data_IF_687159802370
#
_entry.id   IF_687159802370
#
_cell.length_a   1.000
_cell.length_b   1.000
_cell.length_c   1.000
_cell.angle_alpha   90.00
_cell.angle_beta   90.00
_cell.angle_gamma   90.00
#
_symmetry.space_group_name_H-M   'P 1'
#
loop_
_entity.id
_entity.type
_entity.pdbx_description
1 polymer ?
#
# COMPACT_ATOMS: atom_id res chain seq x y z
N UNK A 1 -43.35 -3.85 -21.58
CA UNK A 1 -42.64 -4.96 -21.19
C UNK A 1 -42.26 -4.80 -19.43
N UNK A 2 -42.79 -4.71 -18.37
CA UNK A 2 -42.05 -4.98 -17.25
C UNK A 2 -40.81 -5.95 -17.32
N UNK A 3 -39.92 -6.14 -17.37
CA UNK A 3 -38.51 -7.03 -16.70
C UNK A 3 -38.76 -7.10 -15.31
N UNK A 4 -39.50 -8.75 -15.63
CA UNK A 4 -39.65 -9.35 -14.11
C UNK A 4 -38.01 -9.03 -13.34
N UNK A 5 -37.55 -8.36 -12.13
CA UNK A 5 -36.67 -8.52 -11.60
C UNK A 5 -36.30 -10.00 -11.20
N UNK A 6 -35.04 -10.34 -12.01
CA UNK A 6 -34.65 -11.54 -11.48
C UNK A 6 -34.21 -11.78 -9.79
N UNK A 7 -35.05 -12.21 -8.79
CA UNK A 7 -34.89 -11.94 -7.57
C UNK A 7 -33.70 -12.95 -7.58
N UNK A 8 -32.70 -13.19 -6.41
CA UNK A 8 -31.71 -13.82 -5.63
C UNK A 8 -32.61 -14.72 -4.82
N UNK A 9 -31.91 -15.99 -4.74
CA UNK A 9 -32.17 -16.99 -3.63
C UNK A 9 -32.20 -16.47 -2.11
N UNK A 10 -31.11 -15.31 -2.13
CA UNK A 10 -31.44 -14.93 -0.46
C UNK A 10 -32.74 -13.90 -0.40
N UNK A 11 -32.73 -13.26 -1.56
CA UNK A 11 -33.69 -12.00 -1.09
C UNK A 11 -35.14 -13.14 -1.56
N UNK A 12 -35.54 -13.93 -2.13
CA UNK A 12 -36.76 -15.08 -1.22
C UNK A 12 -36.54 -15.58 -0.28
N UNK A 13 -35.68 -16.24 0.21
CA UNK A 13 -35.04 -16.51 1.64
C UNK A 13 -35.34 -15.50 2.72
N UNK A 14 -35.23 -14.49 2.80
CA UNK A 14 -35.66 -12.93 3.33
C UNK A 14 -36.86 -12.86 3.27
N UNK A 15 -37.84 -12.73 2.04
CA UNK A 15 -39.16 -11.99 2.06
C UNK A 15 -39.75 -13.22 2.53
N UNK A 16 -39.30 -14.52 2.52
CA UNK A 16 -40.20 -16.01 3.32
C UNK A 16 -40.13 -15.56 5.20
N UNK A 17 -39.11 -15.41 5.47
CA UNK A 17 -38.76 -14.63 7.09
C UNK A 17 -39.11 -13.88 7.43
N UNK A 18 -39.49 -12.95 6.85
CA UNK A 18 -40.19 -11.55 6.97
C UNK A 18 -41.49 -11.99 7.16
N UNK A 19 -42.27 -12.31 6.12
CA UNK A 19 -43.73 -12.92 6.10
C UNK A 19 -44.05 -13.92 7.46
N UNK A 20 -43.07 -14.98 7.55
CA UNK A 20 -43.33 -15.71 8.97
C UNK A 20 -43.18 -14.67 10.35
N UNK A 21 -42.08 -13.61 10.33
CA UNK A 21 -42.10 -12.88 11.31
C UNK A 21 -43.60 -12.40 11.76
N UNK A 22 -44.28 -11.67 10.42
CA UNK A 22 -45.56 -10.84 10.68
C UNK A 22 -46.50 -11.61 10.97
N UNK A 23 -46.16 -13.05 10.68
CA UNK A 23 -47.46 -14.05 10.85
C UNK A 23 -47.40 -14.22 12.67
N UNK A 24 -46.18 -14.31 13.14
CA UNK A 24 -45.74 -14.85 13.96
C UNK A 24 -46.48 -13.38 15.45
N UNK A 25 -46.31 -12.45 14.82
CA UNK A 25 -46.74 -11.23 15.48
C UNK A 25 -48.26 -11.08 15.84
N UNK A 26 -48.72 -11.04 14.54
CA UNK A 26 -50.47 -11.56 14.28
C UNK A 26 -51.22 -12.49 15.23
N UNK A 27 -50.17 -13.32 15.58
CA UNK A 27 -50.47 -15.03 16.16
C UNK A 27 -50.37 -14.69 17.21
N UNK A 28 -49.50 -13.73 17.97
CA UNK A 28 -49.65 -13.60 19.26
C UNK A 28 -50.15 -12.10 19.31
N UNK A 29 -50.96 -11.45 18.51
CA UNK A 29 -51.76 -10.33 19.56
C UNK A 29 -53.43 -11.41 19.03
N UNK A 30 -53.60 -12.19 18.55
CA UNK A 30 -54.74 -13.46 18.79
C UNK A 30 -54.88 -13.72 19.65
N UNK A 31 -53.89 -14.30 20.28
CA UNK A 31 -53.62 -14.95 21.15
C UNK A 31 -54.05 -14.28 22.52
N UNK A 32 -53.66 -13.07 22.08
CA UNK A 32 -54.20 -12.13 23.56
C UNK A 32 -55.44 -11.76 23.30
N UNK A 33 -56.34 -11.63 22.37
CA UNK A 33 -57.51 -11.34 22.36
C UNK A 33 -58.73 -12.38 22.16
N UNK A 34 -57.90 -13.86 21.93
CA UNK A 34 -59.26 -15.26 22.25
C UNK A 34 -59.71 -15.08 23.68
N UNK A 35 -60.88 -15.37 23.86
CA UNK A 35 -61.04 -15.87 25.33
C UNK A 35 -61.42 -17.65 25.48
N UNK A 36 -61.72 -18.37 23.98
CA UNK A 36 -61.85 -19.43 24.16
C UNK A 36 -60.52 -20.47 24.46
N UNK A 37 -60.75 -21.51 25.30
CA UNK A 37 -59.80 -22.19 26.00
C UNK A 37 -58.51 -22.78 24.62
N UNK A 38 -59.67 -23.34 24.14
CA UNK A 38 -58.93 -24.97 22.81
C UNK A 38 -58.64 -24.02 21.37
N UNK A 39 -59.01 -22.89 21.52
CA UNK A 39 -58.41 -22.11 20.70
C UNK A 39 -57.24 -21.25 21.14
N UNK A 40 -57.07 -20.63 22.06
CA UNK A 40 -55.89 -20.08 22.93
C UNK A 40 -54.69 -20.95 22.51
N UNK A 41 -55.11 -22.80 23.52
CA UNK A 41 -53.66 -23.55 23.58
C UNK A 41 -53.34 -23.76 21.83
N UNK A 42 -53.81 -23.69 20.83
CA UNK A 42 -53.79 -23.73 19.35
C UNK A 42 -52.76 -22.83 19.14
N UNK A 43 -52.90 -21.62 19.31
CA UNK A 43 -52.14 -20.66 19.05
C UNK A 43 -50.80 -20.16 20.14
N UNK A 44 -51.10 -20.80 20.64
CA UNK A 44 -49.67 -21.03 21.74
C UNK A 44 -48.87 -21.72 20.98
N UNK A 45 -49.48 -22.86 20.49
CA UNK A 45 -48.15 -24.49 19.76
C UNK A 45 -48.12 -23.50 18.81
N UNK A 46 -48.42 -22.95 17.69
CA UNK A 46 -48.65 -22.42 16.18
C UNK A 46 -46.92 -21.13 16.58
N UNK A 47 -47.31 -20.51 17.62
CA UNK A 47 -46.67 -19.64 17.47
C UNK A 47 -45.10 -19.93 18.00
N UNK A 48 -45.35 -20.73 18.49
CA UNK A 48 -44.08 -21.70 19.40
C UNK A 48 -43.55 -22.18 18.47
N UNK A 49 -43.98 -22.93 17.40
CA UNK A 49 -43.44 -23.67 16.23
C UNK A 49 -42.53 -22.10 15.19
N UNK A 50 -43.49 -21.15 15.22
CA UNK A 50 -43.42 -19.97 14.45
C UNK A 50 -41.67 -19.77 15.11
N UNK A 51 -41.60 -19.47 16.08
CA UNK A 51 -40.57 -18.84 16.85
C UNK A 51 -39.45 -20.09 16.93
N UNK A 52 -39.52 -21.01 17.05
CA UNK A 52 -38.43 -22.23 16.70
C UNK A 52 -37.98 -22.08 15.49
N UNK A 53 -39.18 -21.85 14.18
CA UNK A 53 -38.42 -21.85 12.90
C UNK A 53 -36.85 -20.27 12.86
N UNK A 54 -37.83 -19.54 13.19
CA UNK A 54 -37.32 -17.98 13.48
C UNK A 54 -35.63 -18.22 14.09
N UNK A 55 -35.49 -18.85 15.23
CA UNK A 55 -34.45 -19.21 16.36
C UNK A 55 -33.84 -20.24 15.05
N UNK A 56 -33.61 -20.92 14.37
CA UNK A 56 -32.75 -21.41 13.30
C UNK A 56 -32.55 -20.77 12.55
N UNK A 57 -33.15 -19.48 11.93
CA UNK A 57 -33.19 -18.99 10.63
C UNK A 57 -32.10 -17.99 11.13
N UNK A 58 -32.14 -17.49 12.70
CA UNK A 58 -31.49 -16.40 13.36
C UNK A 58 -29.88 -17.16 13.35
N UNK A 59 -29.80 -18.67 14.09
CA UNK A 59 -28.73 -19.09 13.96
C UNK A 59 -27.90 -19.39 12.98
N UNK A 60 -28.89 -19.97 11.77
CA UNK A 60 -27.95 -19.98 10.86
C UNK A 60 -27.14 -18.53 10.36
N UNK A 61 -28.09 -17.25 10.19
CA UNK A 61 -27.49 -15.59 10.25
C UNK A 61 -26.28 -15.54 11.13
N UNK A 62 -26.39 -16.11 12.58
CA UNK A 62 -25.09 -15.87 13.40
C UNK A 62 -23.95 -16.53 13.04
N UNK A 63 -24.39 -17.85 12.19
CA UNK A 63 -23.11 -18.91 12.12
C UNK A 63 -22.12 -18.11 11.04
N UNK A 64 -23.28 -17.87 9.73
CA UNK A 64 -22.77 -17.57 8.17
C UNK A 64 -22.47 -16.12 8.46
N UNK A 65 -22.59 -15.11 9.36
CA UNK A 65 -21.45 -14.05 9.63
C UNK A 65 -20.79 -14.11 10.83
N UNK A 66 -20.06 -15.28 11.13
CA UNK A 66 -19.29 -15.45 12.10
C UNK A 66 -19.22 -14.56 13.57
N UNK A 67 -20.30 -15.17 14.18
CA UNK A 67 -20.53 -14.63 15.46
C UNK A 67 -19.61 -14.56 16.48
N UNK A 68 -19.12 -15.85 16.37
CA UNK A 68 -17.76 -16.38 17.08
C UNK A 68 -16.80 -15.09 16.85
N UNK A 69 -16.83 -13.84 16.19
CA UNK A 69 -15.71 -12.91 16.46
C UNK A 69 -16.26 -11.48 16.81
N UNK A 70 -17.58 -11.97 17.29
CA UNK A 70 -17.94 -10.74 18.16
C UNK A 70 -19.19 -10.06 17.25
N UNK A 71 -19.94 -9.52 18.02
CA UNK A 71 -21.58 -8.91 17.44
C UNK A 71 -21.06 -7.95 16.39
N UNK A 72 -20.62 -7.22 16.60
CA UNK A 72 -20.19 -6.16 15.79
C UNK A 72 -19.17 -6.57 14.41
N UNK A 73 -18.61 -7.37 14.36
CA UNK A 73 -17.98 -8.22 13.28
C UNK A 73 -19.10 -8.67 12.33
N UNK A 74 -20.25 -9.63 12.81
CA UNK A 74 -21.30 -10.05 12.82
C UNK A 74 -21.88 -9.11 11.57
N UNK A 75 -22.15 -8.11 12.21
CA UNK A 75 -23.01 -7.00 11.91
C UNK A 75 -22.12 -6.30 10.38
N UNK A 76 -21.17 -5.88 10.57
CA UNK A 76 -19.69 -5.57 9.65
C UNK A 76 -20.08 -6.34 8.48
N UNK A 77 -20.06 -7.62 8.60
CA UNK A 77 -19.92 -8.61 7.86
C UNK A 77 -20.91 -8.37 7.18
N UNK A 78 -22.17 -9.00 7.85
CA UNK A 78 -23.32 -8.99 7.24
C UNK A 78 -24.00 -7.69 6.01
N UNK A 79 -23.61 -6.58 6.55
CA UNK A 79 -23.93 -5.75 5.68
C UNK A 79 -23.07 -5.53 4.39
N UNK A 80 -21.66 -5.50 4.86
CA UNK A 80 -20.86 -5.61 3.75
C UNK A 80 -21.13 -6.77 2.32
N UNK A 81 -20.87 -8.10 2.83
CA UNK A 81 -21.74 -9.42 2.40
C UNK A 81 -22.99 -8.91 0.96
N UNK A 82 -23.76 -8.48 1.99
CA UNK A 82 -24.86 -7.73 1.53
C UNK A 82 -25.17 -6.97 0.44
N UNK A 83 -24.19 -5.47 0.39
CA UNK A 83 -23.69 -4.37 -0.82
C UNK A 83 -22.69 -5.53 -1.70
N UNK A 84 -21.79 -5.92 -1.67
CA UNK A 84 -21.37 -6.82 -2.38
C UNK A 84 -22.17 -7.77 -3.39
N UNK A 85 -23.06 -8.50 -2.42
CA UNK A 85 -23.85 -9.38 -3.80
C UNK A 85 -25.02 -8.90 -4.45
N UNK A 86 -25.39 -7.55 -3.57
CA UNK A 86 -26.08 -6.69 -4.66
C UNK A 86 -25.59 -6.28 -5.69
N UNK A 87 -24.59 -5.61 -5.35
CA UNK A 87 -23.91 -4.65 -6.98
C UNK A 87 -23.49 -6.19 -7.99
N UNK A 88 -22.99 -6.93 -6.84
CA UNK A 88 -22.86 -8.22 -8.21
C UNK A 88 -24.14 -8.87 -9.07
N UNK A 89 -24.68 -8.17 -8.55
CA UNK A 89 -26.38 -8.44 -9.48
C UNK A 89 -26.29 -7.92 -10.31
N UNK A 90 -26.41 -6.07 -9.94
CA UNK A 90 -26.62 -5.45 -10.71
C UNK A 90 -25.42 -5.46 -11.89
N UNK A 91 -24.40 -5.86 -11.77
CA UNK A 91 -23.19 -5.88 -12.77
C UNK A 91 -23.28 -6.79 -13.39
N UNK A 92 -24.33 -8.23 -13.59
CA UNK A 92 -24.68 -8.81 -14.17
C UNK A 92 -23.72 -10.10 -14.15
N UNK A 93 -23.33 -10.16 -12.53
CA UNK A 93 -21.89 -11.58 -12.39
C UNK A 93 -22.83 -12.53 -11.32
N UNK A 94 -24.11 -13.43 -12.34
CA UNK A 94 -24.41 -14.31 -11.69
C UNK A 94 -24.60 -15.25 -12.56
N UNK A 95 -25.05 -16.18 -12.36
CA UNK A 95 -25.37 -17.47 -13.11
C UNK A 95 -26.95 -17.79 -12.78
N UNK A 96 -28.32 -18.12 -13.94
CA UNK A 96 -29.70 -18.17 -13.56
C UNK A 96 -29.63 -19.88 -13.68
N UNK A 97 -30.61 -19.97 -12.75
CA UNK A 97 -31.03 -21.21 -12.23
C UNK A 97 -32.43 -21.22 -12.15
N UNK A 98 -33.25 -22.70 -12.83
CA UNK A 98 -34.12 -22.79 -13.08
C UNK A 98 -35.40 -23.04 -11.73
N UNK A 99 -35.68 -23.02 -10.43
CA UNK A 99 -36.63 -23.33 -10.00
C UNK A 99 -38.36 -23.38 -9.84
N UNK A 100 -38.33 -24.80 -10.48
CA UNK A 100 -40.11 -24.58 -10.82
C UNK A 100 -40.24 -23.63 -11.94
N UNK A 101 -40.91 -22.82 -11.97
CA UNK A 101 -41.01 -21.56 -13.50
C UNK A 101 -40.76 -20.60 -12.99
N UNK A 102 -39.59 -20.26 -12.09
CA UNK A 102 -39.08 -18.81 -12.22
C UNK A 102 -37.63 -19.21 -12.19
N UNK A 103 -37.22 -17.95 -12.77
CA UNK A 103 -35.82 -18.29 -13.05
C UNK A 103 -35.34 -17.57 -11.82
N UNK A 104 -34.19 -17.66 -11.29
CA UNK A 104 -33.64 -17.03 -10.22
C UNK A 104 -31.92 -17.16 -10.28
N UNK A 105 -31.43 -15.60 -9.92
CA UNK A 105 -30.31 -15.18 -10.27
C UNK A 105 -29.16 -15.65 -9.26
N UNK A 106 -27.99 -16.90 -9.66
CA UNK A 106 -27.38 -17.37 -8.53
C UNK A 106 -26.03 -16.82 -8.24
N UNK A 107 -25.65 -15.74 -7.49
CA UNK A 107 -24.40 -14.91 -7.50
C UNK A 107 -23.23 -15.70 -7.22
N UNK A 108 -22.12 -15.93 -7.42
CA UNK A 108 -21.08 -16.67 -7.22
C UNK A 108 -21.05 -16.26 -5.28
N UNK A 109 -20.18 -17.10 -4.71
CA UNK A 109 -19.96 -17.27 -3.21
C UNK A 109 -19.09 -15.89 -2.88
N UNK A 110 -19.60 -15.48 -2.05
CA UNK A 110 -18.66 -13.97 -1.75
C UNK A 110 -18.83 -13.63 -0.05
N UNK A 111 -17.42 -13.66 0.74
CA UNK A 111 -17.52 -13.41 2.01
C UNK A 111 -16.30 -12.27 2.07
N UNK A 112 -16.42 -11.70 3.37
CA UNK A 112 -15.24 -10.81 3.61
C UNK A 112 -14.45 -11.21 5.24
N UNK A 113 -13.17 -10.91 4.92
CA UNK A 113 -12.62 -10.95 6.48
C UNK A 113 -11.82 -9.90 6.60
N UNK A 114 -11.88 -9.04 7.60
CA UNK A 114 -11.73 -8.21 8.00
C UNK A 114 -10.62 -8.35 8.92
N UNK A 115 -9.24 -7.39 9.33
CA UNK A 115 -8.86 -7.29 10.01
C UNK A 115 -9.25 -6.58 11.82
N UNK A 116 -8.61 -6.77 12.55
CA UNK A 116 -9.06 -6.90 13.89
C UNK A 116 -9.82 -5.22 14.29
N UNK A 117 -8.90 -4.24 13.64
CA UNK A 117 -9.31 -3.27 14.15
C UNK A 117 -10.53 -2.73 12.96
N UNK A 118 -11.23 -3.48 11.98
CA UNK A 118 -11.76 -3.05 10.92
C UNK A 118 -10.78 -1.86 10.26
N UNK A 119 -9.51 -1.75 9.63
CA UNK A 119 -8.97 -0.47 9.10
C UNK A 119 -9.02 -1.37 7.70
N UNK A 120 -8.74 -2.42 7.74
CA UNK A 120 -8.47 -3.32 6.56
C UNK A 120 -9.18 -4.73 6.44
N UNK A 121 -8.94 -5.27 5.29
CA UNK A 121 -9.45 -6.74 5.19
C UNK A 121 -9.73 -7.25 3.44
N UNK A 122 -9.70 -8.22 3.40
CA UNK A 122 -10.16 -9.52 1.82
C UNK A 122 -11.71 -9.51 1.59
N UNK A 123 -11.89 -9.36 0.74
CA UNK A 123 -13.07 -9.92 -0.07
C UNK A 123 -12.84 -10.88 -0.75
N UNK A 124 -13.44 -12.39 -0.41
CA UNK A 124 -13.32 -13.29 -1.42
C UNK A 124 -14.62 -13.36 -2.45
N UNK A 125 -13.84 -13.15 -3.75
CA UNK A 125 -15.32 -13.87 -4.77
C UNK A 125 -15.11 -15.40 -5.65
N UNK A 126 -15.69 -16.08 -5.42
CA UNK A 126 -15.68 -17.67 -5.73
C UNK A 126 -15.63 -17.43 -7.84
N UNK A 127 -14.38 -17.66 -8.11
CA UNK A 127 -14.22 -17.69 -9.66
C UNK A 127 -14.80 -18.59 -10.14
N UNK A 128 -14.98 -18.12 -11.89
CA UNK A 128 -15.54 -19.43 -12.50
C UNK A 128 -15.23 -19.32 -13.72
N UNK A 129 -15.45 -19.85 -15.18
CA UNK A 129 -14.81 -19.55 -16.09
C UNK A 129 -15.78 -18.41 -16.78
N UNK A 130 -17.20 -18.52 -16.44
CA UNK A 130 -18.13 -17.58 -16.94
C UNK A 130 -17.70 -16.04 -16.16
N UNK A 131 -17.03 -16.03 -15.08
CA UNK A 131 -16.88 -14.35 -14.34
C UNK A 131 -15.29 -14.31 -14.52
N UNK A 132 -14.50 -15.06 -14.75
CA UNK A 132 -12.88 -14.79 -15.00
C UNK A 132 -12.48 -13.08 -15.66
N UNK A 133 -12.94 -13.30 -16.51
CA UNK A 133 -12.74 -11.83 -17.48
C UNK A 133 -13.32 -10.66 -16.53
N UNK A 134 -14.66 -10.68 -16.40
CA UNK A 134 -15.14 -9.69 -15.18
C UNK A 134 -14.36 -9.47 -13.97
N UNK A 135 -14.23 -10.63 -13.72
CA UNK A 135 -13.43 -10.30 -12.06
C UNK A 135 -12.64 -9.83 -11.97
N UNK A 136 -11.95 -10.02 -13.40
CA UNK A 136 -9.92 -9.55 -13.15
C UNK A 136 -10.63 -7.88 -13.43
N UNK A 137 -11.15 -7.64 -14.05
CA UNK A 137 -11.70 -5.98 -13.95
C UNK A 137 -12.56 -5.45 -13.83
N UNK A 138 -13.27 -5.97 -12.69
CA UNK A 138 -14.03 -5.01 -11.55
C UNK A 138 -13.00 -4.37 -10.75
N UNK A 139 -13.94 -3.11 -10.68
CA UNK A 139 -13.76 -2.49 -9.17
C UNK A 139 -14.60 -2.51 -8.28
N UNK A 140 -14.87 -3.41 -7.47
CA UNK A 140 -15.51 -3.52 -5.92
C UNK A 140 -15.99 -2.24 -5.38
N UNK A 141 -14.56 -1.28 -5.10
CA UNK A 141 -14.48 -0.49 -3.80
C UNK A 141 -15.82 0.12 -3.92
N UNK A 142 -16.72 0.67 -4.93
CA UNK A 142 -18.23 1.41 -4.70
C UNK A 142 -18.98 0.85 -3.56
N UNK A 143 -18.66 -0.68 -3.92
CA UNK A 143 -19.86 -2.30 -3.31
C UNK A 143 -18.97 -2.01 -1.25
N UNK A 144 -18.40 -1.39 -1.31
CA UNK A 144 -17.70 -1.41 -0.06
C UNK A 144 -17.83 -0.51 1.14
N UNK A 145 -18.46 0.41 0.52
CA UNK A 145 -19.13 1.61 1.57
C UNK A 145 -18.34 2.14 2.65
N UNK A 146 -17.04 3.07 1.67
CA UNK A 146 -15.96 3.54 2.63
C UNK A 146 -14.86 2.88 2.85
N UNK A 147 -14.20 1.47 2.24
CA UNK A 147 -13.28 1.15 2.25
C UNK A 147 -12.89 1.51 0.23
N UNK A 148 -11.74 1.01 0.14
CA UNK A 148 -10.96 1.12 -0.83
C UNK A 148 -10.39 -0.06 -1.46
N UNK A 149 -10.89 -0.98 -2.55
CA UNK A 149 -9.68 -1.84 -2.84
C UNK A 149 -8.32 -1.18 -3.02
N UNK A 150 -7.17 -1.58 -2.50
CA UNK A 150 -5.74 -1.96 -2.68
C UNK A 150 -5.37 -2.68 -3.66
N UNK A 151 -5.67 -4.04 -3.46
CA UNK A 151 -5.44 -4.68 -4.98
C UNK A 151 -6.12 -5.80 -4.97
N UNK A 152 -6.05 -6.55 -6.42
CA UNK A 152 -7.34 -7.65 -6.40
C UNK A 152 -5.79 -8.72 -6.95
N UNK A 153 -5.97 -9.73 -6.81
CA UNK A 153 -5.18 -11.22 -7.63
C UNK A 153 -6.19 -12.47 -6.83
N UNK A 154 -5.47 -13.31 -7.75
CA UNK A 154 -6.28 -14.96 -8.05
C UNK A 154 -5.61 -15.67 -7.30
N UNK A 155 -6.04 -16.30 -6.57
CA UNK A 155 -5.54 -17.44 -5.79
C UNK A 155 -4.73 -18.74 -6.84
N UNK A 156 -3.51 -19.12 -5.71
CA UNK A 156 -2.79 -20.11 -7.04
C UNK A 156 -3.55 -21.35 -7.40
N UNK A 157 -5.08 -21.51 -6.73
CA UNK A 157 -5.52 -22.63 -7.19
C UNK A 157 -6.55 -22.10 -8.44
N UNK A 158 -6.38 -21.22 -8.44
CA UNK A 158 -7.72 -20.18 -9.48
C UNK A 158 -8.84 -20.00 -9.06
N UNK A 159 -9.14 -20.41 -8.35
CA UNK A 159 -11.00 -20.78 -7.22
C UNK A 159 -11.25 -19.51 -6.69
N UNK A 160 -10.75 -18.49 -6.74
CA UNK A 160 -10.99 -17.22 -5.93
C UNK A 160 -10.61 -16.08 -6.09
N UNK A 161 -10.67 -15.10 -6.39
CA UNK A 161 -10.39 -13.40 -6.56
C UNK A 161 -10.18 -13.13 -5.50
N UNK A 162 -8.93 -12.79 -4.79
CA UNK A 162 -9.02 -11.90 -3.43
C UNK A 162 -8.83 -10.29 -3.62
N UNK A 163 -9.87 -9.29 -2.89
CA UNK A 163 -9.55 -7.88 -3.50
C UNK A 163 -8.92 -7.28 -1.52
N UNK A 164 -7.96 -7.56 -1.47
CA UNK A 164 -7.45 -6.31 -0.65
C UNK A 164 -8.23 -5.10 -0.17
N UNK A 165 -8.55 -4.64 0.92
CA UNK A 165 -9.11 -3.31 1.26
C UNK A 165 -8.63 -2.47 2.39
N UNK A 166 -9.10 -1.33 2.20
CA UNK A 166 -8.80 -0.68 3.29
C UNK A 166 -9.40 0.69 3.31
N UNK A 167 -9.70 1.03 4.42
CA UNK A 167 -10.63 2.43 5.04
C UNK A 167 -10.55 3.76 4.34
N UNK A 168 -11.34 3.90 3.53
CA UNK A 168 -10.48 5.68 2.91
C UNK A 168 -10.44 6.40 3.94
N UNK A 169 -10.87 6.87 4.93
CA UNK A 169 -10.72 7.78 5.86
C UNK A 169 -9.51 7.40 6.82
N UNK A 170 -8.67 5.99 6.88
CA UNK A 170 -7.61 6.05 7.64
C UNK A 170 -6.40 6.97 7.27
N UNK A 171 -6.26 7.50 7.32
CA UNK A 171 -5.17 8.60 7.65
C UNK A 171 -3.69 8.03 7.80
N UNK A 172 -2.81 7.35 6.89
CA UNK A 172 -1.90 6.95 6.82
C UNK A 172 -0.12 7.47 7.51
N UNK A 173 -0.58 8.89 7.31
CA UNK A 173 0.55 9.83 7.66
C UNK A 173 1.08 9.79 8.99
N UNK A 174 1.97 10.26 9.44
CA UNK A 174 2.80 9.83 10.55
C UNK A 174 2.92 11.65 10.97
N UNK A 175 2.51 12.57 11.80
CA UNK A 175 2.69 13.68 11.92
C UNK A 175 3.48 13.66 13.63
N UNK A 176 4.40 14.31 13.43
CA UNK A 176 5.22 14.58 14.73
C UNK A 176 5.27 16.40 14.77
N UNK A 177 4.96 16.44 16.13
CA UNK A 177 5.01 17.93 17.02
C UNK A 177 6.24 18.33 17.42
N UNK A 178 6.68 17.44 17.89
CA UNK A 178 8.33 17.84 18.42
C UNK A 178 9.50 16.75 17.56
N UNK A 179 10.59 16.94 17.97
CA UNK A 179 11.81 16.32 17.62
C UNK A 179 11.85 14.70 18.60
N UNK A 180 11.16 15.03 20.06
CA UNK A 180 10.91 13.68 20.76
C UNK A 180 10.29 12.86 20.27
N UNK A 181 9.53 13.32 19.99
CA UNK A 181 8.00 12.47 19.40
C UNK A 181 8.86 11.13 17.67
N UNK A 182 9.29 12.39 16.64
CA UNK A 182 10.23 11.42 15.90
C UNK A 182 11.08 10.69 16.02
N UNK A 183 12.07 11.14 17.12
CA UNK A 183 12.98 9.76 17.56
C UNK A 183 12.54 8.76 18.27
N UNK A 184 11.43 9.02 19.29
CA UNK A 184 11.10 7.43 20.17
C UNK A 184 10.12 7.09 19.03
N UNK A 185 9.75 7.14 17.81
CA UNK A 185 9.18 6.36 17.00
C UNK A 185 10.28 5.76 15.69
N UNK A 186 11.55 6.70 15.30
CA UNK A 186 12.88 6.17 14.50
C UNK A 186 13.73 4.96 15.60
N UNK A 187 13.49 5.40 16.81
CA UNK A 187 14.30 4.43 17.59
C UNK A 187 13.03 2.75 17.37
N UNK A 188 12.45 2.99 17.53
CA UNK A 188 11.14 1.82 17.36
C UNK A 188 11.32 0.93 15.86
N UNK A 189 12.01 1.68 14.97
CA UNK A 189 12.45 1.44 13.76
C UNK A 189 14.01 0.62 13.60
N UNK A 190 13.52 -0.75 12.95
CA UNK A 190 15.24 -1.38 12.69
C UNK A 190 16.16 -0.32 12.61
N UNK A 191 17.54 -0.87 12.34
CA UNK A 191 18.92 0.43 12.38
C UNK A 191 18.72 0.07 11.00
N UNK A 192 18.72 -0.54 10.03
CA UNK A 192 18.59 -0.66 8.56
C UNK A 192 17.13 -0.17 7.74
N UNK A 193 16.37 0.38 8.29
CA UNK A 193 14.87 0.16 8.25
C UNK A 193 14.69 1.60 8.13
N UNK A 194 13.38 1.99 7.23
CA UNK A 194 13.41 3.62 7.08
C UNK A 194 11.70 3.51 6.96
N UNK A 195 11.14 4.00 7.78
CA UNK A 195 9.67 4.59 7.59
C UNK A 195 8.93 5.26 6.78
N UNK A 196 8.03 5.17 6.59
CA UNK A 196 7.16 6.36 5.11
C UNK A 196 6.19 7.05 5.96
N UNK A 197 5.41 5.80 6.59
CA UNK A 197 3.93 6.34 7.12
C UNK A 197 3.87 5.23 8.26
N UNK A 198 2.12 4.89 8.98
CA UNK A 198 2.14 4.15 9.40
C UNK A 198 2.03 2.63 9.24
N UNK A 199 2.22 2.29 7.99
CA UNK A 199 1.79 0.74 7.73
C UNK A 199 2.96 0.10 6.71
N UNK A 200 3.76 1.10 6.44
CA UNK A 200 5.19 1.05 5.36
C UNK A 200 6.39 1.66 6.36
N UNK A 201 6.73 0.52 6.28
CA UNK A 201 8.29 0.51 6.81
C UNK A 201 9.16 -0.28 5.68
N UNK A 202 10.34 0.36 5.18
CA UNK A 202 11.00 -0.61 4.13
C UNK A 202 12.75 -1.00 4.69
N UNK A 203 13.08 -1.87 4.42
CA UNK A 203 14.43 -1.99 4.29
C UNK A 203 15.88 -0.71 3.51
N UNK A 204 16.45 -0.49 3.20
CA UNK A 204 16.92 0.74 3.51
C UNK A 204 17.81 0.04 1.85
N UNK A 205 17.56 1.04 0.46
CA UNK A 205 17.45 0.39 -0.95
C UNK A 205 17.91 1.35 -1.90
N UNK A 206 18.04 1.03 -2.69
CA UNK A 206 18.36 2.44 -3.72
C UNK A 206 16.76 2.60 -4.25
N UNK A 207 16.88 4.01 -4.66
CA UNK A 207 15.11 4.43 -4.75
C UNK A 207 15.59 5.89 -6.08
N UNK A 208 14.41 5.71 -6.42
CA UNK A 208 13.73 7.35 -7.15
C UNK A 208 12.51 7.59 -6.73
N UNK A 209 12.45 8.88 -6.32
CA UNK A 209 12.13 10.11 -5.83
C UNK A 209 11.68 10.84 -6.94
N UNK A 210 10.13 11.26 -7.47
CA UNK A 210 10.12 12.03 -8.50
C UNK A 210 8.73 12.97 -7.84
N UNK A 211 9.06 14.45 -7.68
CA UNK A 211 7.73 15.41 -7.66
C UNK A 211 7.88 16.43 -8.05
N UNK A 212 6.72 17.01 -8.69
CA UNK A 212 6.72 18.48 -8.34
C UNK A 212 7.19 19.74 -7.96
N UNK A 213 7.86 20.86 -8.27
CA UNK A 213 7.42 21.77 -6.90
C UNK A 213 6.46 21.90 -5.97
N UNK A 214 6.39 21.82 -4.48
CA UNK A 214 5.35 21.59 -3.65
C UNK A 214 4.13 19.99 -4.04
N UNK A 215 5.01 19.21 -3.79
CA UNK A 215 4.82 17.95 -4.16
C UNK A 215 5.04 17.41 -2.45
N UNK A 216 6.12 18.21 -1.68
CA UNK A 216 6.48 17.70 -0.84
C UNK A 216 8.09 16.62 -0.48
N UNK A 217 8.59 16.75 -1.78
CA UNK A 217 9.48 15.96 -1.86
C UNK A 217 10.89 16.81 -1.35
N UNK A 218 11.37 17.41 -0.96
CA UNK A 218 12.20 18.13 0.29
C UNK A 218 12.23 17.97 1.35
N UNK A 219 10.67 17.95 2.12
CA UNK A 219 10.10 17.34 2.85
C UNK A 219 10.48 15.49 3.27
N UNK A 220 9.90 15.09 2.51
CA UNK A 220 9.92 13.45 2.36
C UNK A 220 11.40 13.07 2.87
N UNK A 221 12.92 14.09 1.39
CA UNK A 221 14.14 13.90 1.89
C UNK A 221 14.54 14.18 3.18
N UNK A 222 14.25 15.15 3.71
CA UNK A 222 14.62 15.75 5.34
C UNK A 222 13.89 14.48 6.07
N UNK A 223 13.00 13.96 5.84
CA UNK A 223 12.45 12.88 7.13
C UNK A 223 13.48 11.98 6.89
N UNK A 224 13.59 11.53 5.86
CA UNK A 224 14.76 9.91 5.63
C UNK A 224 16.30 10.63 6.22
N UNK A 225 16.32 11.91 6.09
CA UNK A 225 18.38 12.15 6.40
C UNK A 225 17.72 12.35 7.79
N UNK A 226 16.95 12.88 8.75
CA UNK A 226 17.28 12.60 9.55
C UNK A 226 16.54 11.60 10.74
N UNK A 227 15.65 10.51 9.87
CA UNK A 227 15.84 8.94 10.74
C UNK A 227 17.20 8.18 10.25
N UNK A 228 17.70 8.91 9.27
CA UNK A 228 19.11 8.00 8.90
C UNK A 228 20.60 8.92 10.14
N UNK A 229 20.22 10.09 10.24
CA UNK A 229 20.90 10.46 10.89
C UNK A 229 20.47 10.38 12.70
N UNK A 230 19.83 9.79 12.82
CA UNK A 230 19.40 9.23 13.94
C UNK A 230 19.85 8.13 14.80
N UNK A 231 19.53 6.94 13.81
CA UNK A 231 20.33 5.42 13.87
C UNK A 231 21.30 5.24 15.04
N UNK A 232 21.12 4.61 15.31
CA UNK A 232 22.37 3.82 16.52
C UNK A 232 23.45 3.45 15.42
N UNK A 233 23.57 2.76 14.87
CA UNK A 233 24.48 2.37 13.25
C UNK A 233 24.39 3.81 12.80
N UNK A 234 25.69 3.88 12.38
CA UNK A 234 25.97 5.54 11.81
C UNK A 234 25.52 5.08 10.61
N UNK A 235 25.00 6.12 9.70
CA UNK A 235 24.68 6.14 7.96
C UNK A 235 25.71 7.20 7.35
N UNK A 236 26.51 7.04 6.82
CA UNK A 236 27.38 7.86 5.92
C UNK A 236 27.04 7.96 4.41
N UNK A 237 26.68 9.68 4.89
CA UNK A 237 25.53 10.25 3.87
C UNK A 237 26.36 11.16 2.73
N UNK A 238 26.03 11.39 1.38
CA UNK A 238 27.15 11.91 0.25
C UNK A 238 26.04 12.63 -0.16
N UNK A 239 26.21 13.74 -0.90
CA UNK A 239 25.28 14.46 -1.61
C UNK A 239 25.61 15.13 -2.81
N UNK A 240 25.16 14.59 -3.97
CA UNK A 240 25.61 15.67 -4.96
C UNK A 240 24.08 16.19 -5.31
N UNK A 241 24.52 17.66 -5.62
CA UNK A 241 23.30 18.59 -5.54
C UNK A 241 23.60 19.77 -7.02
N UNK A 242 23.78 19.80 -8.11
CA UNK A 242 23.93 20.57 -9.14
C UNK A 242 23.42 21.62 -9.32
N UNK A 243 22.61 22.28 -7.89
CA UNK A 243 21.55 23.31 -7.96
C UNK A 243 21.66 24.09 -6.79
N UNK A 244 22.53 23.46 -6.04
CA UNK A 244 22.57 24.06 -4.76
C UNK A 244 21.54 24.29 -3.53
N UNK A 245 21.05 23.80 -3.51
CA UNK A 245 19.58 23.45 -2.82
C UNK A 245 19.57 23.93 -1.24
N UNK A 246 18.55 23.84 -1.15
CA UNK A 246 18.44 23.45 0.65
C UNK A 246 19.21 22.28 1.11
N UNK A 247 19.22 20.90 0.20
CA UNK A 247 19.48 19.72 0.52
C UNK A 247 21.24 20.07 0.48
N UNK A 248 21.78 21.18 -0.41
CA UNK A 248 23.45 21.25 -0.65
C UNK A 248 23.64 21.54 1.06
N UNK A 249 22.92 22.51 1.78
CA UNK A 249 22.97 23.23 2.85
C UNK A 249 23.26 21.99 4.03
N UNK A 250 22.29 21.22 4.08
CA UNK A 250 21.81 20.13 4.86
C UNK A 250 22.99 18.98 5.04
N UNK A 251 23.92 18.41 3.56
CA UNK A 251 24.86 18.24 3.48
C UNK A 251 26.15 18.91 4.10
N UNK A 252 26.39 19.71 3.80
CA UNK A 252 27.54 20.76 4.33
C UNK A 252 27.85 20.90 5.76
N UNK A 253 26.42 20.79 6.65
CA UNK A 253 26.33 20.74 7.87
C UNK A 253 26.46 19.10 8.60
N UNK A 254 26.06 18.21 7.83
CA UNK A 254 25.91 16.80 8.20
C UNK A 254 27.06 16.16 7.80
N UNK A 255 27.94 16.30 6.29
CA UNK A 255 28.60 15.92 5.67
C UNK A 255 29.30 16.61 4.88
N UNK A 256 30.35 17.53 5.51
CA UNK A 256 30.90 18.47 4.39
C UNK A 256 32.04 17.96 3.40
N UNK A 257 32.83 16.76 4.01
CA UNK A 257 33.50 16.10 2.89
C UNK A 257 33.08 15.10 1.80
N UNK A 258 31.55 15.42 2.16
CA UNK A 258 30.85 14.42 1.40
C UNK A 258 29.84 15.50 0.39
N UNK A 259 30.05 16.16 0.47
CA UNK A 259 28.99 17.05 -0.19
C UNK A 259 29.56 17.76 -1.74
N UNK A 260 29.05 17.89 -2.71
CA UNK A 260 29.33 18.16 -4.26
C UNK A 260 28.41 18.75 -4.34
N UNK A 261 28.58 19.83 -5.23
CA UNK A 261 27.85 20.79 -6.25
C UNK A 261 28.44 20.99 -8.02
N UNK A 262 29.75 21.06 -8.26
CA UNK A 262 30.05 21.19 -9.19
C UNK A 262 29.72 19.58 -9.92
N UNK A 263 30.43 19.83 -11.20
CA UNK A 263 30.09 18.78 -12.29
C UNK A 263 31.40 18.12 -12.23
N UNK A 264 32.47 18.23 -11.88
CA UNK A 264 34.06 17.40 -11.73
C UNK A 264 33.53 17.26 -10.17
N UNK A 265 33.60 17.77 -9.59
CA UNK A 265 33.12 17.63 -8.22
C UNK A 265 32.27 15.97 -7.65
N UNK A 266 31.22 16.46 -8.51
CA UNK A 266 29.88 14.92 -8.44
C UNK A 266 30.40 14.13 -8.99
N UNK A 267 31.43 13.71 -9.88
CA UNK A 267 32.14 12.74 -10.76
C UNK A 267 33.19 12.13 -9.27
N UNK A 268 33.46 13.14 -8.83
CA UNK A 268 34.96 12.61 -7.67
C UNK A 268 34.22 11.99 -6.94
N UNK A 269 33.34 12.84 -6.46
CA UNK A 269 32.52 12.12 -5.31
C UNK A 269 31.66 10.78 -5.78
N UNK A 270 31.54 10.60 -7.06
CA UNK A 270 31.10 9.19 -7.31
C UNK A 270 32.19 7.84 -7.49
N UNK A 271 33.44 8.50 -7.73
CA UNK A 271 34.86 7.89 -8.46
C UNK A 271 35.11 7.49 -6.20
N UNK A 272 35.01 8.71 -5.26
CA UNK A 272 35.29 7.63 -3.82
C UNK A 272 33.92 7.28 -3.33
N UNK A 273 32.93 7.25 -3.73
CA UNK A 273 32.00 5.77 -3.33
C UNK A 273 32.35 4.91 -4.17
N UNK A 274 32.61 4.77 -4.95
CA UNK A 274 32.95 3.42 -5.77
C UNK A 274 34.05 2.70 -4.86
N UNK A 275 35.07 3.86 -4.95
CA UNK A 275 35.97 3.08 -4.30
C UNK A 275 35.80 2.73 -2.45
N UNK A 276 35.24 2.96 -2.10
CA UNK A 276 35.10 2.78 -0.59
C UNK A 276 34.13 1.33 -1.13
N UNK A 277 32.72 1.45 -1.86
CA UNK A 277 32.03 -0.02 -1.83
C UNK A 277 32.98 -1.07 -2.84
N UNK A 278 33.83 -0.43 -3.61
CA UNK A 278 35.00 -1.95 -3.54
C UNK A 278 36.04 -2.33 -2.65
N UNK A 279 36.59 -1.48 -1.55
CA UNK A 279 37.09 -2.32 -0.07
C UNK A 279 35.80 -2.58 0.55
N UNK A 280 34.60 -2.11 0.78
CA UNK A 280 33.52 -3.06 1.49
C UNK A 280 33.64 -4.18 0.99
N UNK A 281 33.46 -4.54 -0.43
CA UNK A 281 33.34 -6.04 -0.89
C UNK A 281 34.47 -6.76 -0.82
N UNK A 282 35.91 -6.36 -0.62
CA UNK A 282 36.96 -6.70 -0.41
C UNK A 282 36.38 -7.05 1.25
N UNK A 283 36.49 -6.35 2.01
CA UNK A 283 35.76 -6.99 3.78
C UNK A 283 35.12 -7.92 3.72
N UNK A 284 33.49 -7.89 2.93
CA UNK A 284 32.48 -9.04 3.15
C UNK A 284 33.43 -9.95 2.70
N UNK A 285 33.79 -9.73 1.67
CA UNK A 285 34.16 -11.25 1.35
C UNK A 285 35.12 -11.83 1.76
N UNK A 286 35.83 -11.48 2.44
CA UNK A 286 37.12 -12.39 4.38
C UNK A 286 35.53 -12.53 5.11
N UNK A 287 34.83 -12.12 5.21
CA UNK A 287 33.63 -12.08 6.16
C UNK A 287 32.51 -13.40 5.77
N UNK A 288 32.26 -13.13 4.63
CA UNK A 288 31.38 -14.63 4.05
C UNK A 288 32.18 -15.99 4.41
N UNK A 289 33.11 -16.06 4.68
CA UNK A 289 34.00 -17.75 5.15
C UNK A 289 33.14 -17.55 6.69
N UNK A 290 32.27 -16.59 7.26
CA UNK A 290 31.63 -17.33 8.40
C UNK A 290 30.24 -17.75 8.37
N UNK A 291 29.71 -16.77 7.12
CA UNK A 291 28.13 -15.95 7.31
C UNK A 291 28.11 -16.22 5.58
N UNK A 292 27.52 -17.42 4.93
CA UNK A 292 27.29 -17.38 3.31
C UNK A 292 25.80 -16.79 3.48
N UNK A 293 26.04 -16.07 1.89
CA UNK A 293 24.88 -15.56 1.71
C UNK A 293 24.99 -13.68 2.93
N UNK A 294 25.70 -13.45 3.56
CA UNK A 294 25.50 -12.26 4.47
C UNK A 294 25.41 -11.29 3.11
N UNK A 295 24.80 -10.24 4.00
CA UNK A 295 25.20 -9.16 3.47
C UNK A 295 25.57 -7.81 4.62
N UNK A 296 25.70 -6.64 4.87
CA UNK A 296 26.24 -5.39 5.30
C UNK A 296 25.58 -5.53 6.86
N UNK A 297 24.39 -5.81 6.76
CA UNK A 297 23.41 -5.96 7.97
C UNK A 297 23.67 -6.57 8.96
N UNK A 298 24.34 -8.32 8.33
CA UNK A 298 24.32 -9.72 9.46
C UNK A 298 25.26 -8.81 9.66
N UNK A 299 26.76 -8.13 9.19
CA UNK A 299 27.73 -7.80 9.47
C UNK A 299 27.55 -6.26 11.10
N UNK A 300 26.78 -6.30 11.08
CA UNK A 300 27.01 -4.64 11.65
C UNK A 300 27.80 -3.78 10.69
N UNK A 301 27.61 -3.50 9.79
CA UNK A 301 27.96 -2.51 8.91
C UNK A 301 27.36 -1.28 8.82
N UNK A 302 27.96 -0.24 8.76
CA UNK A 302 27.77 1.45 8.28
C UNK A 302 27.33 1.25 7.01
N UNK A 303 25.79 1.71 6.45
CA UNK A 303 25.17 1.84 5.38
C UNK A 303 25.84 3.33 4.61
N UNK A 304 26.37 3.01 3.46
CA UNK A 304 27.01 4.34 2.49
C UNK A 304 25.49 4.93 1.73
N UNK A 305 24.90 6.25 1.84
CA UNK A 305 23.81 6.65 0.58
C UNK A 305 24.11 7.96 -0.03
N UNK A 306 24.70 7.55 -0.92
CA UNK A 306 24.28 9.00 -2.35
C UNK A 306 23.21 9.29 -2.20
N UNK A 307 22.58 10.29 -2.03
CA UNK A 307 21.45 10.94 -2.29
C UNK A 307 21.40 12.29 -3.25
N UNK A 308 21.19 12.40 -4.90
CA UNK A 308 21.56 12.80 -5.91
C UNK A 308 20.33 13.65 -5.95
N UNK A 309 20.19 14.60 -5.62
CA UNK A 309 19.45 15.90 -5.76
C UNK A 309 18.92 16.10 -7.31
N UNK A 310 18.38 16.35 -7.86
CA UNK A 310 18.26 16.86 -9.13
C UNK A 310 18.93 16.45 -10.48
N UNK A 311 18.74 14.81 -10.51
CA UNK A 311 19.60 14.16 -11.37
C UNK A 311 19.84 14.51 -12.48
N UNK A 312 18.51 15.02 -13.17
CA UNK A 312 18.05 15.17 -14.61
C UNK A 312 19.20 16.63 -15.27
N UNK A 313 19.28 17.56 -14.06
CA UNK A 313 20.48 18.47 -13.91
C UNK A 313 21.96 18.31 -14.33
N UNK A 314 22.18 16.99 -13.75
CA UNK A 314 23.64 16.44 -13.94
C UNK A 314 23.28 15.90 -15.76
N UNK A 315 22.39 14.89 -15.52
CA UNK A 315 22.22 14.02 -16.97
C UNK A 315 22.22 15.31 -18.04
N UNK A 316 21.66 16.51 -18.08
CA UNK A 316 21.92 17.32 -19.03
C UNK A 316 23.53 17.78 -19.53
N UNK A 317 24.15 17.55 -18.24
CA UNK A 317 25.39 18.22 -18.53
C UNK A 317 26.34 17.21 -19.12
N UNK A 318 25.87 16.32 -18.46
CA UNK A 318 26.69 14.82 -18.74
C UNK A 318 26.59 14.46 -20.34
N UNK A 319 25.52 14.35 -21.13
CA UNK A 319 25.28 14.43 -22.17
C UNK A 319 25.80 15.38 -23.19
N UNK A 320 26.35 16.79 -22.51
CA UNK A 320 27.53 17.51 -23.62
C UNK A 320 29.00 17.20 -23.31
N UNK A 321 29.53 16.16 -22.55
CA UNK A 321 30.67 16.12 -22.29
C UNK A 321 30.85 14.76 -23.05
N UNK A 322 32.16 14.64 -23.33
CA UNK A 322 33.00 13.61 -24.45
C UNK A 322 32.47 12.52 -24.11
N UNK A 323 32.63 11.09 -24.98
CA UNK A 323 32.47 10.22 -25.19
C UNK A 323 32.66 8.98 -23.75
N UNK A 324 34.21 9.59 -23.55
CA UNK A 324 34.56 8.72 -22.69
C UNK A 324 34.53 9.32 -21.23
N UNK A 325 34.21 10.62 -20.54
CA UNK A 325 33.83 10.94 -19.55
C UNK A 325 32.08 10.48 -19.31
N UNK A 326 31.05 10.19 -20.81
CA UNK A 326 29.94 10.05 -20.51
C UNK A 326 29.90 8.07 -20.15
N UNK A 327 31.03 7.46 -20.69
CA UNK A 327 31.35 6.01 -20.26
C UNK A 327 31.28 5.87 -19.18
N UNK A 328 32.70 6.36 -18.50
CA UNK A 328 32.68 6.70 -17.30
C UNK A 328 31.74 6.61 -16.25
N UNK A 329 31.08 8.05 -15.89
CA UNK A 329 30.15 7.96 -14.92
C UNK A 329 28.75 7.01 -14.94
N UNK A 330 28.70 6.64 -16.38
CA UNK A 330 27.64 5.61 -17.03
C UNK A 330 28.34 4.28 -15.42
N UNK A 331 29.92 3.51 -16.23
CA UNK A 331 30.13 3.05 -15.35
C UNK A 331 30.18 2.69 -13.81
N UNK A 332 30.53 3.85 -13.17
CA UNK A 332 30.51 3.87 -11.92
C UNK A 332 28.91 3.76 -11.56
N UNK A 333 27.69 4.97 -12.38
CA UNK A 333 26.24 4.16 -11.72
C UNK A 333 25.87 3.11 -11.50
N UNK A 334 26.48 2.11 -12.29
CA UNK A 334 26.29 0.96 -13.10
C UNK A 334 26.60 -0.44 -11.58
N UNK A 335 28.02 0.27 -11.23
CA UNK A 335 28.41 -0.21 -10.40
C UNK A 335 27.84 -0.74 -8.72
N UNK A 336 27.81 1.07 -8.92
CA UNK A 336 26.48 1.05 -7.68
C UNK A 336 25.17 0.63 -7.54
N UNK A 337 24.49 0.93 -8.58
CA UNK A 337 23.01 0.17 -8.74
C UNK A 337 23.31 -1.28 -8.14
N UNK A 338 24.22 -2.00 -9.12
CA UNK A 338 24.16 -3.65 -9.35
C UNK A 338 24.77 -4.28 -8.10
N UNK A 339 25.70 -3.68 -7.24
CA UNK A 339 26.71 -4.23 -7.05
C UNK A 339 26.36 -3.56 -5.17
N UNK A 340 26.44 -2.10 -5.03
CA UNK A 340 25.84 -1.97 -3.63
C UNK A 340 24.71 -2.43 -2.65
N UNK A 341 23.91 -3.36 -3.07
CA UNK A 341 23.06 -3.45 -2.35
C UNK A 341 23.61 -4.42 -1.19
N UNK A 342 24.29 -5.56 -1.32
CA UNK A 342 25.05 -6.34 -0.75
C UNK A 342 26.39 -5.39 0.25
N UNK A 343 26.48 -5.00 -0.01
CA UNK A 343 28.11 -3.79 0.21
C UNK A 343 27.24 -2.82 1.15
N UNK A 344 26.16 -2.26 1.17
CA UNK A 344 25.61 -1.71 1.99
C UNK A 344 25.54 -0.09 1.22
N UNK A 345 26.03 0.21 0.00
CA UNK A 345 26.00 1.19 -0.80
C UNK A 345 24.90 1.54 -1.89
N UNK A 346 23.74 3.01 -1.28
CA UNK A 346 22.96 2.43 -1.98
C UNK A 346 22.83 4.26 -2.70
N UNK A 347 22.08 4.75 -3.77
CA UNK A 347 21.96 5.51 -4.84
C UNK A 347 20.38 5.88 -4.41
N UNK A 348 19.82 7.10 -4.55
CA UNK A 348 18.80 7.51 -4.01
C UNK A 348 18.88 8.75 -5.06
N UNK A 349 18.02 8.93 -6.34
CA UNK A 349 17.74 9.64 -7.00
C UNK A 349 16.41 10.45 -7.21
N UNK A 350 16.66 11.92 -7.37
CA UNK A 350 15.46 12.52 -6.61
C UNK A 350 15.09 13.40 -7.92
N UNK A 351 14.11 13.69 -8.83
CA UNK A 351 13.54 14.30 -10.05
C UNK A 351 12.58 15.76 -9.37
N UNK A 352 12.82 16.53 -10.10
CA UNK A 352 11.12 17.09 -10.78
C UNK A 352 10.36 16.64 -11.74
N UNK A 353 9.41 16.49 -11.85
CA UNK A 353 8.53 16.15 -13.05
C UNK A 353 8.67 17.20 -14.15
N UNK A 354 9.71 17.03 -14.75
CA UNK A 354 9.98 17.95 -15.85
C UNK A 354 10.53 16.65 -17.13
N UNK A 355 9.35 17.02 -18.18
CA UNK A 355 9.47 16.41 -19.41
C UNK A 355 10.59 15.78 -20.03
N UNK A 356 11.10 14.61 -20.82
CA UNK A 356 12.05 14.30 -21.80
C UNK A 356 13.31 14.08 -21.02
N UNK A 357 13.90 14.23 -19.81
CA UNK A 357 15.21 13.83 -19.66
C UNK A 357 14.78 12.35 -18.75
N UNK A 358 15.17 11.20 -19.55
CA UNK A 358 14.73 9.89 -19.29
C UNK A 358 16.24 9.69 -18.17
N UNK A 359 16.07 8.94 -17.10
CA UNK A 359 17.15 7.84 -16.19
C UNK A 359 17.23 7.30 -17.31
N UNK A 360 18.65 6.87 -17.45
CA UNK A 360 19.14 5.47 -18.03
C UNK A 360 18.26 4.21 -17.90
N UNK A 361 17.74 3.67 -18.72
CA UNK A 361 16.56 2.29 -18.32
C UNK A 361 17.64 1.32 -17.48
N UNK A 362 18.67 1.53 -17.78
CA UNK A 362 19.69 0.71 -16.75
C UNK A 362 19.54 0.75 -15.19
N UNK A 363 19.89 1.80 -14.64
CA UNK A 363 19.71 2.61 -13.32
C UNK A 363 18.27 2.52 -13.42
N UNK A 364 17.46 3.12 -13.29
CA UNK A 364 16.00 3.05 -13.39
C UNK A 364 15.24 1.29 -13.20
N UNK A 365 15.74 0.37 -13.83
CA UNK A 365 15.33 -1.08 -13.61
C UNK A 365 16.29 -1.80 -12.09
N UNK A 366 17.09 -0.74 -11.53
CA UNK A 366 17.61 -1.42 -10.60
C UNK A 366 17.81 -0.53 -9.47
N UNK A 367 16.46 0.57 -9.39
CA UNK A 367 15.94 1.10 -8.62
C UNK A 367 14.35 0.22 -8.01
N UNK A 368 14.77 -0.49 -7.02
CA UNK A 368 13.56 -1.14 -6.26
C UNK A 368 12.45 -0.10 -6.04
N UNK A 369 12.93 0.96 -5.33
CA UNK A 369 11.71 1.61 -4.10
C UNK A 369 11.78 2.91 -5.37
N UNK A 370 10.13 3.38 -6.12
CA UNK A 370 10.05 3.89 -6.71
C UNK A 370 8.67 4.98 -6.23
N UNK A 371 9.25 6.59 -5.91
CA UNK A 371 7.83 7.36 -5.57
C UNK A 371 7.91 8.12 -6.47
N UNK A 372 6.49 8.77 -6.56
CA UNK A 372 5.78 9.90 -7.32
C UNK A 372 5.19 10.37 -6.65
N UNK A 373 5.49 11.64 -5.83
CA UNK A 373 4.72 12.40 -5.42
C UNK A 373 4.44 13.23 -5.59
N UNK A 374 2.75 13.80 -5.17
CA UNK A 374 1.89 14.39 -5.81
C UNK A 374 0.56 14.18 -6.89
N UNK A 375 -0.19 14.51 -7.86
CA UNK A 375 -0.90 14.39 -9.12
C UNK A 375 0.42 14.83 -10.50
N UNK A 376 0.98 13.66 -10.89
CA UNK A 376 1.52 14.02 -12.11
C UNK A 376 0.94 13.20 -13.54
N UNK A 377 1.60 13.88 -14.76
CA UNK A 377 1.37 13.97 -15.45
C UNK A 377 1.38 12.32 -15.70
N UNK A 378 0.60 11.22 -17.14
CA UNK A 378 0.89 9.62 -17.18
C UNK A 378 2.47 9.81 -17.42
N UNK A 379 3.13 10.52 -18.15
CA UNK A 379 4.34 10.13 -18.60
C UNK A 379 5.16 10.02 -17.58
N UNK A 380 5.18 10.71 -16.17
CA UNK A 380 6.07 11.09 -15.02
C UNK A 380 6.14 9.65 -14.52
N UNK A 381 4.22 8.55 -14.64
CA UNK A 381 4.38 7.54 -13.68
C UNK A 381 4.91 6.89 -14.70
N UNK A 382 4.60 6.45 -16.47
CA UNK A 382 5.55 5.57 -17.10
C UNK A 382 6.82 5.57 -16.93
N UNK A 383 7.72 6.93 -16.93
CA UNK A 383 8.82 7.26 -16.83
C UNK A 383 9.35 6.32 -15.56
N UNK A 384 8.93 6.37 -14.68
CA UNK A 384 9.02 5.68 -12.89
C UNK A 384 8.57 4.52 -12.97
N UNK A 385 7.45 4.18 -13.23
CA UNK A 385 7.04 2.60 -13.11
C UNK A 385 6.86 1.79 -14.59
N UNK A 386 7.42 2.38 -15.38
CA UNK A 386 6.78 1.88 -16.74
C UNK A 386 5.52 1.73 -16.80
N UNK A 387 5.55 1.70 -18.52
CA UNK A 387 4.32 1.46 -19.62
C UNK A 387 3.25 0.31 -19.01
N UNK A 388 2.26 1.12 -18.43
CA UNK A 388 0.52 -0.31 -18.86
C UNK A 388 0.87 -0.85 -17.18
N UNK A 389 1.40 0.30 -16.49
CA UNK A 389 0.82 0.22 -14.66
C UNK A 389 -0.18 0.89 -14.33
N UNK A 390 -1.27 0.39 -13.93
CA UNK A 390 -2.42 1.39 -13.12
C UNK A 390 -2.10 1.87 -12.19
N UNK A 391 -2.18 3.40 -12.48
CA UNK A 391 -2.27 4.21 -11.00
C UNK A 391 -3.45 4.13 -10.36
N UNK A 392 -3.03 4.29 -9.28
CA UNK A 392 -4.66 4.76 -8.22
C UNK A 392 -5.07 6.51 -8.08
N UNK A 393 -6.56 5.75 -8.83
CA UNK A 393 -6.83 7.21 -8.94
C UNK A 393 -7.56 7.88 -7.61
N UNK A 394 -6.71 9.14 -7.02
CA UNK A 394 -7.02 9.40 -5.81
C UNK A 394 -6.42 11.03 -6.29
N UNK A 395 -7.27 11.63 -5.30
CA UNK A 395 -6.43 13.21 -5.70
C UNK A 395 -5.45 13.39 -4.45
N UNK A 396 -4.24 13.52 -4.54
CA UNK A 396 -3.00 13.34 -3.88
C UNK A 396 -2.58 14.98 -3.32
N UNK A 397 -2.69 15.09 -2.05
CA UNK A 397 -2.09 16.21 -1.11
C UNK A 397 -0.92 16.07 -0.97
N UNK A 398 -0.40 17.18 -0.74
CA UNK A 398 1.08 17.28 -0.57
C UNK A 398 2.15 16.51 0.51
N UNK A 399 2.70 15.70 0.32
CA UNK A 399 3.75 14.43 0.35
C UNK A 399 2.61 13.09 0.92
N UNK A 400 1.65 13.15 -0.49
CA UNK A 400 1.33 11.97 -0.50
C UNK A 400 1.79 11.86 -1.99
N UNK A 401 1.31 10.27 -2.25
CA UNK A 401 1.80 9.69 -3.55
C UNK A 401 1.51 8.39 -3.79
N UNK A 402 2.36 7.72 -5.17
CA UNK A 402 2.49 6.37 -5.80
C UNK A 402 3.67 5.75 -5.18
N UNK A 403 3.76 4.67 -4.68
CA UNK A 403 4.84 3.75 -5.31
C UNK A 403 5.48 2.13 -5.02
N UNK A 404 6.04 2.10 -5.93
CA UNK A 404 6.13 0.93 -6.24
C UNK A 404 7.18 0.13 -5.46
N UNK A 405 7.58 -1.19 -4.96
CA UNK A 405 8.33 -1.76 -4.38
C UNK A 405 8.77 -3.60 -4.71
N UNK A 406 9.18 -4.64 -5.04
CA UNK A 406 9.01 -5.54 -5.27
C UNK A 406 8.44 -6.77 -4.68
N UNK A 407 8.59 -6.06 -3.42
CA UNK A 407 7.77 -7.66 -2.65
C UNK A 407 7.05 -6.93 -1.32
N UNK A 408 6.45 -5.42 -1.42
CA UNK A 408 5.74 -5.20 -0.86
C UNK A 408 4.71 -4.46 -2.02
N UNK A 409 4.74 -3.91 -2.70
CA UNK A 409 3.87 -2.96 -3.85
C UNK A 409 4.19 -3.44 -5.31
N UNK A 410 3.81 -4.65 -6.07
CA UNK A 410 4.24 -5.18 -7.48
C UNK A 410 3.21 -4.25 -8.08
N UNK A 411 1.96 -3.65 -7.89
CA UNK A 411 1.38 -2.92 -8.09
C UNK A 411 1.54 -1.44 -7.38
N UNK A 412 1.20 -0.02 -8.28
CA UNK A 412 1.76 0.80 -7.79
C UNK A 412 -0.03 1.31 -6.17
N UNK A 413 1.04 1.53 -5.43
CA UNK A 413 0.61 1.88 -3.74
C UNK A 413 0.51 3.06 -3.72
N UNK A 414 -0.61 3.32 -2.71
CA UNK A 414 -0.35 4.51 -2.19
C UNK A 414 0.45 4.61 -0.70
N UNK A 415 1.16 6.18 -0.78
CA UNK A 415 1.49 6.02 0.44
C UNK A 415 2.06 8.02 0.90
N UNK A 416 2.29 7.84 2.01
CA UNK A 416 1.85 9.36 2.97
C UNK A 416 2.70 9.46 3.83
N UNK A 417 3.92 10.41 3.46
CA UNK A 417 5.20 10.68 3.94
C UNK A 417 4.88 11.49 5.14
N UNK A 418 5.79 11.48 5.83
CA UNK A 418 5.58 11.86 7.25
C UNK A 418 5.90 13.19 7.69
N UNK A 419 4.61 14.05 8.37
CA UNK A 419 4.85 15.36 8.08
C UNK A 419 5.67 16.18 9.30
N UNK A 420 6.66 16.53 9.51
CA UNK A 420 7.70 17.07 10.45
C UNK A 420 7.14 18.53 10.36
N UNK A 421 6.54 18.65 11.72
CA UNK A 421 5.86 20.13 12.33
C UNK A 421 7.10 20.60 13.70
N UNK A 422 8.25 20.28 13.22
CA UNK A 422 9.02 21.25 14.00
C UNK A 422 10.01 21.67 13.70
N UNK A 423 11.34 22.61 13.88
CA UNK A 423 12.11 22.91 13.07
C UNK A 423 13.23 21.70 13.39
N UNK A 424 13.31 21.05 11.97
CA UNK A 424 14.51 20.21 11.60
C UNK A 424 15.91 20.89 11.84
N UNK A 425 16.21 21.92 11.32
CA UNK A 425 17.67 22.51 11.51
C UNK A 425 17.99 22.68 13.40
N UNK A 426 16.95 23.08 14.40
CA UNK A 426 17.35 23.04 15.53
C UNK A 426 17.67 21.21 15.64
N UNK A 427 16.80 20.36 15.56
CA UNK A 427 16.99 18.32 15.81
C UNK A 427 18.76 18.17 15.22
N UNK A 428 18.33 18.45 14.18
CA UNK A 428 20.08 18.29 13.64
C UNK A 428 21.44 19.10 14.83
N UNK A 429 21.28 20.23 15.35
CA UNK A 429 21.97 20.86 16.26
C UNK A 429 22.00 19.54 17.47
N UNK A 430 21.07 18.85 18.17
CA UNK A 430 20.83 18.47 19.09
C UNK A 430 21.60 17.43 19.35
N UNK A 431 22.02 16.78 18.36
CA UNK A 431 23.32 15.91 18.18
C UNK A 431 24.25 16.21 18.40
N UNK A 432 25.10 17.18 18.01
CA UNK A 432 26.48 17.66 18.09
C UNK A 432 26.78 18.40 19.28
N UNK A 433 25.73 19.12 20.04
CA UNK A 433 25.88 19.27 21.56
C UNK A 433 26.49 17.90 23.04
#
# INVERSE_FOLDING_TARGET
>A
MTMNRIQTDRQMKSTVTVIILALCVVFSMLFSYVKDFPLKILLLCTTAVIMLILSFALLGWAVRNQIDRGLKYAWKHYVLVLRLRKELLDAGIYTTRKIGVEKVAVIPWVTVDFAPDFRSGRVYIKNSIQFHDKLAKIDISSALGGYVVEQAYLTDDAEHYYFDFYDARYDKRLVFHNFGEFKAYSDSVGDYELFIDRDTTLPLTHQLLVGQTGSGKSYALFGYILQMYEKQIPYNLYFADPKESSIALLGERISPDNTASDFDEIVALLEHFVSGMEERQAEIKERLSTMIDGDYRDFGLSPHLLIFDEFSAFSQRLAEKDKKQRDHVSSLLAQIVLKGRQSGFFLWIVMQQSGSNSIPTFIRDNLPWKVVLGNAEDQTYVTAFGAGTDIPLRKLGVGEGVFTYPTVANKPKLCSFATLDFNILDALRARVM
#
